data_IF_241013226154
#
_entry.id   IF_241013226154
#
_cell.length_a   1.000
_cell.length_b   1.000
_cell.length_c   1.000
_cell.angle_alpha   90.00
_cell.angle_beta   90.00
_cell.angle_gamma   90.00
#
_symmetry.space_group_name_H-M   'P 1'
#
loop_
_entity.id
_entity.type
_entity.pdbx_description
1 polymer ?
#
# COMPACT_ATOMS: atom_id res chain seq x y z
N UNK A 1 -6.73 33.47 -2.14
CA UNK A 1 -7.94 32.81 -2.01
C UNK A 1 -8.35 32.46 -3.31
N UNK A 2 -7.14 31.04 -3.48
CA UNK A 2 -7.46 30.02 -4.28
C UNK A 2 -6.37 29.14 -4.19
N UNK A 3 -6.18 28.78 -3.28
CA UNK A 3 -4.67 27.57 -3.04
C UNK A 3 -5.16 26.32 -2.92
N UNK A 4 -6.19 25.66 -4.27
CA UNK A 4 -6.59 24.32 -4.29
C UNK A 4 -5.83 23.75 -5.33
N UNK A 5 -4.53 23.81 -5.30
CA UNK A 5 -3.31 23.26 -6.28
C UNK A 5 -3.65 21.71 -5.32
N UNK A 6 -4.74 21.01 -5.91
CA UNK A 6 -5.04 19.24 -5.64
C UNK A 6 -4.27 18.93 -7.26
N UNK A 7 -3.20 19.18 -7.05
CA UNK A 7 -1.97 18.30 -7.98
C UNK A 7 -1.92 16.94 -6.86
N UNK A 8 -2.38 16.35 -7.52
CA UNK A 8 -1.94 14.55 -7.75
C UNK A 8 -0.83 14.69 -6.42
N UNK A 9 -1.38 14.55 -4.77
CA UNK A 9 -0.12 14.48 -4.16
C UNK A 9 0.47 13.04 -3.77
N UNK A 10 -0.01 11.79 -4.26
CA UNK A 10 0.19 10.98 -5.16
C UNK A 10 1.65 10.47 -6.19
N UNK A 11 2.57 10.78 -5.59
CA UNK A 11 3.74 10.80 -5.95
C UNK A 11 3.68 9.42 -6.13
N UNK A 12 3.71 8.93 -7.10
CA UNK A 12 3.73 7.39 -7.08
C UNK A 12 4.32 6.12 -6.04
N UNK A 13 4.13 6.32 -5.09
CA UNK A 13 4.92 5.31 -4.11
C UNK A 13 6.58 4.49 -5.05
N UNK A 14 7.82 5.20 -4.33
CA UNK A 14 8.51 4.69 -5.08
C UNK A 14 8.51 3.23 -5.08
N UNK A 15 9.15 1.98 -5.55
CA UNK A 15 8.97 0.57 -5.82
C UNK A 15 9.64 0.03 -4.16
N UNK A 16 10.37 0.95 -3.74
CA UNK A 16 11.16 1.13 -2.44
C UNK A 16 10.40 1.04 -1.15
N UNK A 17 9.38 1.98 -1.41
CA UNK A 17 8.07 2.03 -0.48
C UNK A 17 7.12 1.10 -0.27
N UNK A 18 6.86 0.95 -1.77
CA UNK A 18 5.82 -0.49 -1.66
C UNK A 18 6.78 -1.38 -0.82
N UNK A 19 8.01 -2.14 -1.26
CA UNK A 19 8.11 -3.17 -0.56
C UNK A 19 8.39 -3.09 0.79
N UNK A 20 8.39 -1.77 1.29
CA UNK A 20 8.72 -1.40 2.78
C UNK A 20 7.12 -1.58 3.16
N UNK A 21 6.18 -1.48 2.71
CA UNK A 21 4.87 -1.38 3.22
C UNK A 21 4.26 -2.79 3.08
N UNK A 22 4.74 -3.68 1.60
CA UNK A 22 4.74 -5.17 2.29
C UNK A 22 5.69 -6.33 3.05
N UNK A 23 6.60 -5.30 3.74
CA UNK A 23 7.40 -5.83 4.51
C UNK A 23 6.43 -5.48 6.46
N UNK A 24 6.13 -4.16 6.01
CA UNK A 24 5.38 -4.02 7.16
C UNK A 24 4.48 -4.61 7.46
N UNK A 25 3.73 -5.00 6.23
CA UNK A 25 2.08 -5.78 6.83
C UNK A 25 2.37 -7.20 6.63
N UNK A 26 3.83 -7.65 6.60
CA UNK A 26 4.09 -9.45 6.99
C UNK A 26 4.77 -9.45 8.71
N UNK A 27 5.68 -7.88 9.09
CA UNK A 27 5.81 -7.91 10.80
C UNK A 27 5.10 -7.58 11.54
N UNK A 28 3.73 -7.02 11.05
CA UNK A 28 2.72 -6.50 11.94
C UNK A 28 1.54 -7.99 12.04
N UNK A 29 1.56 -8.37 11.04
CA UNK A 29 0.39 -9.43 10.58
C UNK A 29 0.53 -11.20 10.51
N UNK A 30 1.99 -11.12 10.06
CA UNK A 30 2.82 -12.51 9.82
C UNK A 30 2.76 -12.46 8.46
N UNK A 31 2.92 -13.99 8.11
CA UNK A 31 3.06 -14.53 6.45
C UNK A 31 2.12 -15.34 6.45
N UNK A 32 2.03 -15.65 4.74
CA UNK A 32 1.07 -17.07 4.32
C UNK A 32 -0.95 -15.98 4.64
N UNK A 33 -0.28 -14.86 3.41
CA UNK A 33 -2.05 -14.03 3.18
C UNK A 33 -2.20 -14.70 1.89
N UNK A 34 -3.66 -14.81 1.97
CA UNK A 34 -4.15 -14.79 0.43
C UNK A 34 -4.02 -13.11 0.30
N UNK A 35 -4.54 -13.33 -1.66
CA UNK A 35 -4.70 -11.86 -1.73
C UNK A 35 -5.84 -11.10 -1.04
N UNK A 36 -6.28 -11.46 -0.91
CA UNK A 36 -7.51 -10.99 0.00
C UNK A 36 -7.19 -10.31 1.24
N UNK A 37 -6.75 -11.45 1.68
CA UNK A 37 -6.53 -10.97 3.22
C UNK A 37 -5.45 -9.57 3.21
N UNK A 38 -4.22 -9.93 2.25
CA UNK A 38 -3.21 -9.28 2.24
C UNK A 38 -3.58 -7.90 2.12
N UNK A 39 -4.91 -7.59 0.81
CA UNK A 39 -5.10 -6.49 0.78
C UNK A 39 -6.00 -5.80 1.80
N UNK A 40 -6.63 -6.58 2.68
CA UNK A 40 -7.17 -5.85 4.01
C UNK A 40 -6.20 -5.32 4.90
N UNK A 41 -5.23 -6.42 5.10
CA UNK A 41 -4.07 -5.60 6.28
C UNK A 41 -3.49 -4.64 5.55
N UNK A 42 -2.69 -4.47 4.20
CA UNK A 42 -2.24 -3.24 3.66
C UNK A 42 -3.25 -2.10 3.37
N UNK A 43 -4.22 -2.15 3.35
CA UNK A 43 -5.44 -1.05 3.61
C UNK A 43 -5.38 -0.57 5.02
N UNK A 44 -5.72 -1.56 6.15
CA UNK A 44 -5.56 -0.86 7.71
C UNK A 44 -4.58 -0.48 7.43
N UNK A 45 -3.62 -0.52 7.11
CA UNK A 45 -1.81 0.21 7.44
C UNK A 45 -1.96 1.85 6.93
N UNK A 46 -2.84 1.39 5.78
CA UNK A 46 -2.47 2.55 5.04
C UNK A 46 -3.36 3.55 5.54
N UNK A 47 -5.10 3.32 6.50
CA UNK A 47 -5.63 4.09 6.97
C UNK A 47 -4.78 5.09 8.15
N UNK A 48 -4.12 3.84 9.13
CA UNK A 48 -3.19 4.92 9.73
C UNK A 48 -2.10 5.71 9.21
N UNK A 49 -2.28 6.18 8.15
CA UNK A 49 -1.14 6.82 7.30
C UNK A 49 -2.25 8.10 6.96
N UNK A 50 -1.46 9.15 7.55
CA UNK A 50 -2.18 10.97 6.92
C UNK A 50 -1.75 10.84 5.27
N UNK A 51 -2.80 11.18 4.22
CA UNK A 51 -2.81 11.43 3.67
C UNK A 51 -3.15 9.73 2.33
N UNK A 52 -3.83 8.50 3.10
CA UNK A 52 -4.34 7.57 2.76
C UNK A 52 -5.62 7.70 3.15
N UNK A 53 -6.27 8.04 2.89
CA UNK A 53 -8.03 8.10 3.57
C UNK A 53 -8.28 6.71 2.33
N UNK A 54 -8.93 6.06 3.29
CA UNK A 54 -9.76 4.76 2.82
C UNK A 54 -10.70 5.07 1.52
N UNK A 55 -10.24 4.70 0.32
CA UNK A 55 -10.53 5.13 -1.21
C UNK A 55 -9.54 5.31 -1.93
N UNK A 56 -8.77 6.06 -1.73
CA UNK A 56 -7.57 6.85 -2.50
C UNK A 56 -6.38 5.86 -2.49
N UNK A 57 -6.39 4.61 -2.37
CA UNK A 57 -5.34 3.90 -2.56
C UNK A 57 -5.25 3.35 -4.01
N UNK A 58 -4.62 3.60 -5.32
CA UNK A 58 -4.53 3.07 -6.22
C UNK A 58 -4.36 1.52 -6.65
N UNK A 59 -5.15 0.81 -7.54
CA UNK A 59 -5.16 -0.28 -7.45
C UNK A 59 -3.88 -1.18 -7.71
N UNK A 60 -3.04 -0.19 -9.02
CA UNK A 60 -1.97 -0.47 -8.56
C UNK A 60 -0.70 -0.14 -7.91
N UNK A 61 -1.24 -0.04 -6.62
CA UNK A 61 -0.06 0.04 -5.18
C UNK A 61 -0.68 -1.50 -5.19
N UNK A 62 -1.71 -2.02 -4.96
CA UNK A 62 -2.28 -2.99 -4.37
C UNK A 62 -1.26 -4.16 -4.81
N UNK A 63 -1.53 -4.01 -6.41
CA UNK A 63 -0.68 -5.01 -7.60
C UNK A 63 0.28 -5.16 -7.38
N UNK A 64 1.25 -3.90 -7.08
CA UNK A 64 2.36 -4.16 -6.99
C UNK A 64 3.11 -4.47 -5.48
N UNK A 65 2.49 -4.38 -4.57
CA UNK A 65 2.46 -4.71 -2.93
C UNK A 65 2.34 -6.30 -3.04
N UNK A 66 1.48 -6.47 -3.71
CA UNK A 66 1.46 -8.13 -3.84
C UNK A 66 2.11 -8.94 -5.09
N UNK A 67 2.52 -8.49 -5.67
CA UNK A 67 3.89 -8.64 -6.76
C UNK A 67 5.29 -9.09 -5.98
N UNK A 68 5.28 -8.13 -5.41
CA UNK A 68 6.67 -8.11 -4.33
C UNK A 68 6.46 -9.43 -3.08
N UNK A 69 5.70 -9.19 -2.66
CA UNK A 69 4.80 -10.06 -1.52
C UNK A 69 5.00 -11.44 -1.99
N UNK A 70 4.52 -11.81 -3.21
CA UNK A 70 4.16 -13.20 -3.67
C UNK A 70 5.23 -13.82 -4.47
N UNK A 71 5.90 -12.59 -5.10
CA UNK A 71 6.97 -13.05 -6.13
C UNK A 71 8.67 -13.43 -5.01
N UNK A 72 8.51 -13.08 -3.79
CA UNK A 72 9.48 -13.29 -2.76
C UNK A 72 9.30 -14.39 -2.44
N UNK A 73 8.56 -15.29 -2.81
CA UNK A 73 7.84 -16.75 -2.38
C UNK A 73 8.54 -17.78 -3.23
N UNK A 74 9.48 -17.88 -4.28
CA UNK A 74 9.57 -18.66 -5.19
C UNK A 74 10.57 -19.56 -4.27
#
# INVERSE_FOLDING_TARGET
MDDTLHQDDFSPLTPNQIQGLAASVQDAFGNDFSRAEFTNHLLALLEDVPGFETGDVPPALIESAWAIYSGGRS
#
